data_IF_143987571174
#
_entry.id   IF_143987571174
#
_cell.length_a   1.000
_cell.length_b   1.000
_cell.length_c   1.000
_cell.angle_alpha   90.00
_cell.angle_beta   90.00
_cell.angle_gamma   90.00
#
_symmetry.space_group_name_H-M   'P 1'
#
loop_
_entity.id
_entity.type
_entity.pdbx_description
1 polymer ?
#
# COMPACT_ATOMS: atom_id res chain seq x y z
N UNK A 1 31.03 -9.81 -15.67
CA UNK A 1 32.20 -8.65 -14.12
C UNK A 1 31.52 -7.19 -14.54
N UNK A 2 31.24 -6.61 -13.70
CA UNK A 2 30.82 -5.70 -13.51
C UNK A 2 31.64 -4.33 -13.49
N UNK A 3 31.61 -3.19 -14.13
CA UNK A 3 32.68 -1.80 -14.40
C UNK A 3 32.83 -1.56 -12.94
N UNK A 4 33.83 -1.50 -12.71
CA UNK A 4 34.24 -0.89 -11.03
C UNK A 4 33.62 0.63 -11.10
N UNK A 5 32.90 0.72 -10.03
CA UNK A 5 32.32 2.13 -10.17
C UNK A 5 33.67 3.48 -10.25
N UNK A 6 33.54 4.29 -10.67
CA UNK A 6 33.98 5.69 -10.68
C UNK A 6 34.26 6.03 -9.38
N UNK A 7 35.63 6.54 -8.87
CA UNK A 7 36.06 6.47 -7.64
C UNK A 7 35.34 7.43 -7.02
N UNK A 8 34.89 8.23 -7.46
CA UNK A 8 33.86 9.73 -6.57
C UNK A 8 32.44 9.01 -6.27
N UNK A 9 31.75 7.39 -6.99
CA UNK A 9 30.49 6.90 -6.87
C UNK A 9 31.10 5.73 -5.02
N UNK A 10 32.18 5.50 -5.37
CA UNK A 10 32.50 4.66 -4.69
C UNK A 10 32.88 5.09 -2.84
N UNK A 11 32.87 6.15 -2.48
CA UNK A 11 32.96 7.39 -1.44
C UNK A 11 31.68 7.18 -1.03
N UNK A 12 30.76 7.64 -1.79
CA UNK A 12 29.04 7.76 -1.28
C UNK A 12 28.65 7.13 -1.31
N UNK A 13 29.11 5.46 -1.96
CA UNK A 13 28.43 3.93 -1.42
C UNK A 13 29.68 2.62 -1.15
N UNK A 14 29.40 2.84 0.34
CA UNK A 14 30.44 1.81 0.84
C UNK A 14 29.82 0.08 0.30
N UNK A 15 28.86 0.12 -0.12
CA UNK A 15 28.15 -1.33 -0.61
C UNK A 15 28.90 -2.08 -1.54
N UNK A 16 29.01 -0.56 -2.37
CA UNK A 16 30.29 -1.19 -3.91
C UNK A 16 30.80 -1.80 -3.59
N UNK A 17 31.87 -0.68 -2.73
CA UNK A 17 33.37 -1.15 -1.93
C UNK A 17 33.83 -2.78 -1.76
N UNK A 18 32.77 -2.73 -0.96
CA UNK A 18 32.63 -4.76 -0.32
C UNK A 18 32.40 -5.63 -0.92
N UNK A 19 31.46 -5.56 -1.92
CA UNK A 19 30.62 -6.43 -2.48
C UNK A 19 31.23 -7.32 -3.82
N UNK A 20 31.09 -8.43 -3.53
CA UNK A 20 31.70 -9.65 -4.51
C UNK A 20 30.86 -9.54 -5.75
N UNK A 21 31.22 -10.28 -6.81
CA UNK A 21 30.17 -10.98 -7.51
C UNK A 21 29.34 -11.85 -7.42
N UNK A 22 29.35 -11.97 -5.93
CA UNK A 22 28.29 -13.17 -5.95
C UNK A 22 27.58 -12.85 -4.61
N UNK A 23 27.47 -11.62 -4.40
CA UNK A 23 26.54 -10.89 -3.37
C UNK A 23 25.76 -10.24 -4.24
N UNK A 24 24.29 -10.74 -3.32
CA UNK A 24 22.84 -10.19 -3.54
C UNK A 24 22.88 -8.64 -3.28
N UNK A 25 22.52 -7.79 -4.59
CA UNK A 25 22.02 -6.20 -4.15
C UNK A 25 20.58 -6.31 -4.68
N UNK A 26 20.45 -5.89 -3.51
CA UNK A 26 18.40 -5.47 -3.19
C UNK A 26 18.42 -3.90 -3.54
N UNK A 27 17.61 -3.34 -4.54
CA UNK A 27 17.46 -2.06 -4.44
C UNK A 27 15.30 -2.47 -4.03
N UNK A 28 15.50 -1.93 -2.57
CA UNK A 28 13.79 -1.78 -2.64
C UNK A 28 12.96 -0.76 -3.26
N UNK A 29 12.18 -0.72 -3.41
CA UNK A 29 11.52 0.68 -4.16
C UNK A 29 9.81 0.39 -3.77
N UNK A 30 9.30 1.48 -3.51
CA UNK A 30 7.80 1.55 -2.95
C UNK A 30 7.12 2.44 -4.04
N UNK A 31 6.55 1.99 -5.04
CA UNK A 31 5.53 2.87 -6.04
C UNK A 31 4.21 2.45 -5.59
N UNK A 32 3.53 3.85 -6.23
CA UNK A 32 2.06 4.46 -5.41
C UNK A 32 1.54 3.14 -6.19
N UNK A 33 1.53 2.23 -6.65
CA UNK A 33 0.76 0.74 -7.17
C UNK A 33 1.08 -0.03 -6.15
N UNK A 34 2.17 0.22 -5.25
CA UNK A 34 2.44 -0.56 -4.50
C UNK A 34 1.39 -0.51 -2.74
N UNK A 35 1.33 0.87 -2.77
CA UNK A 35 0.85 1.73 -1.89
C UNK A 35 -1.31 0.98 -2.29
N UNK A 36 -1.19 1.63 -3.80
CA UNK A 36 -2.91 1.17 -3.70
C UNK A 36 -3.34 -0.39 -3.38
N UNK A 37 -2.19 -1.32 -4.22
CA UNK A 37 -2.17 -2.73 -3.86
C UNK A 37 -2.27 -3.02 -2.00
N UNK A 38 -1.46 -2.45 -1.19
CA UNK A 38 -1.66 -2.67 -0.03
C UNK A 38 -2.34 -2.08 0.78
N UNK A 39 -3.25 -1.05 0.17
CA UNK A 39 -4.71 -1.32 0.98
C UNK A 39 -5.51 -2.49 0.41
N UNK A 40 -6.01 -2.84 -0.42
CA UNK A 40 -6.59 -3.66 -1.17
C UNK A 40 -6.27 -4.79 -0.36
N UNK A 41 -4.94 -5.17 -0.04
CA UNK A 41 -4.48 -6.26 0.62
C UNK A 41 -4.92 -6.25 2.26
N UNK A 42 -5.25 -5.14 3.01
CA UNK A 42 -5.38 -5.03 4.48
C UNK A 42 -6.77 -5.18 4.09
N UNK A 43 -7.64 -4.65 2.96
CA UNK A 43 -8.96 -5.08 3.80
C UNK A 43 -9.44 -6.42 3.22
N UNK A 44 -8.59 -7.33 2.17
CA UNK A 44 -9.22 -8.04 1.71
C UNK A 44 -8.73 -9.55 2.86
N UNK A 45 -7.85 -9.00 3.61
CA UNK A 45 -6.70 -10.08 4.38
C UNK A 45 -6.90 -9.37 5.58
N UNK A 46 -7.32 -8.70 6.48
CA UNK A 46 -7.32 -7.89 7.53
C UNK A 46 -8.50 -7.39 8.61
N UNK A 47 -8.67 -7.02 7.76
CA UNK A 47 -10.17 -6.11 8.03
C UNK A 47 -11.24 -7.25 7.48
N UNK A 48 -11.30 -7.46 6.68
CA UNK A 48 -12.63 -8.68 6.07
C UNK A 48 -13.67 -8.16 5.86
N UNK A 49 -14.10 -6.76 5.19
CA UNK A 49 -15.42 -6.27 5.58
C UNK A 49 -16.52 -7.51 5.43
N UNK A 50 -17.61 -7.90 6.53
CA UNK A 50 -18.53 -9.07 5.70
C UNK A 50 -19.83 -8.38 6.52
N UNK A 51 -20.98 -8.96 5.28
CA UNK A 51 -22.34 -8.29 5.79
C UNK A 51 -23.23 -10.05 6.23
N UNK A 52 -23.71 -9.55 6.63
CA UNK A 52 -24.84 -10.98 6.60
C UNK A 52 -26.02 -10.12 5.77
N UNK A 53 -26.24 -11.33 4.54
CA UNK A 53 -27.27 -11.91 3.73
C UNK A 53 -28.24 -12.73 3.73
N UNK A 54 -29.50 -12.79 4.15
CA UNK A 54 -30.59 -14.07 4.18
C UNK A 54 -29.88 -15.30 5.63
N UNK A 55 -29.16 -14.49 6.26
CA UNK A 55 -28.58 -15.66 6.85
C UNK A 55 -27.22 -16.45 6.63
N UNK A 56 -26.22 -15.70 6.07
CA UNK A 56 -25.00 -16.34 4.96
C UNK A 56 -24.18 -15.29 5.08
N UNK A 57 -23.12 -15.30 5.80
CA UNK A 57 -22.19 -14.29 6.37
C UNK A 57 -21.49 -14.12 4.78
N UNK A 58 -21.76 -12.95 3.73
CA UNK A 58 -20.85 -12.71 2.30
C UNK A 58 -19.67 -11.81 2.68
N UNK A 59 -18.99 -11.67 2.25
CA UNK A 59 -17.21 -11.18 2.09
C UNK A 59 -17.89 -9.98 1.11
N UNK A 60 -17.35 -8.67 1.71
CA UNK A 60 -18.24 -7.44 0.14
C UNK A 60 -16.50 -7.16 -0.32
N UNK A 61 -16.95 -7.33 -1.25
CA UNK A 61 -15.85 -6.89 -2.25
C UNK A 61 -15.22 -4.99 -2.15
N UNK A 62 -13.98 -5.26 -2.24
CA UNK A 62 -13.33 -4.28 -2.77
C UNK A 62 -12.58 -3.53 -4.08
N UNK A 63 -12.92 -2.55 -4.18
CA UNK A 63 -12.26 -2.10 -5.89
C UNK A 63 -11.95 -1.35 -5.82
N UNK A 64 -10.55 -0.93 -6.69
CA UNK A 64 -10.29 0.38 -6.97
C UNK A 64 -10.78 1.00 -8.19
N UNK A 65 -11.28 2.13 -7.88
CA UNK A 65 -12.48 3.01 -9.38
C UNK A 65 -11.26 3.62 -9.77
N UNK A 66 -11.61 3.20 -11.28
CA UNK A 66 -10.72 4.00 -12.41
C UNK A 66 -11.40 5.51 -12.31
N UNK A 67 -10.56 6.67 -12.96
CA UNK A 67 -11.40 7.81 -13.21
C UNK A 67 -12.44 8.05 -13.80
N UNK A 68 -12.80 7.04 -14.78
CA UNK A 68 -14.04 6.42 -15.68
C UNK A 68 -14.90 5.71 -15.00
N UNK A 69 -15.09 4.97 -13.90
CA UNK A 69 -15.77 4.45 -13.37
C UNK A 69 -15.82 5.27 -12.04
N UNK A 70 -15.28 6.20 -11.75
CA UNK A 70 -15.86 7.15 -10.76
C UNK A 70 -16.71 8.22 -11.16
N UNK A 71 -16.58 8.74 -12.25
CA UNK A 71 -17.24 9.60 -12.75
C UNK A 71 -18.37 8.78 -12.88
N UNK A 72 -18.84 7.93 -12.97
CA UNK A 72 -19.77 7.11 -14.07
C UNK A 72 -21.13 6.64 -12.53
N UNK A 73 -19.80 6.87 -11.22
CA UNK A 73 -20.33 6.42 -9.81
C UNK A 73 -20.82 7.75 -9.77
N UNK A 74 -20.21 8.84 -9.73
CA UNK A 74 -20.95 10.31 -9.36
C UNK A 74 -21.83 10.50 -10.06
N UNK A 75 -22.04 10.37 -11.13
CA UNK A 75 -23.34 10.54 -12.30
C UNK A 75 -23.87 9.90 -12.28
N UNK A 76 -24.31 8.20 -11.90
CA UNK A 76 -25.12 7.59 -11.67
C UNK A 76 -25.96 6.89 -10.10
N UNK A 77 -24.53 7.66 -9.18
CA UNK A 77 -24.61 7.11 -8.05
C UNK A 77 -24.41 5.77 -7.38
N UNK A 78 -24.44 4.37 -8.32
CA UNK A 78 -24.00 3.37 -8.01
C UNK A 78 -23.21 2.23 -9.23
N UNK A 79 -22.61 1.70 -8.76
CA UNK A 79 -22.00 0.91 -9.54
C UNK A 79 -22.72 -0.80 -10.80
N UNK A 80 -22.54 -0.89 -11.42
CA UNK A 80 -23.63 -1.57 -12.25
C UNK A 80 -22.43 -2.86 -13.25
N UNK A 81 -22.50 -3.77 -13.15
CA UNK A 81 -22.48 -5.04 -13.82
C UNK A 81 -22.62 -5.01 -15.12
N UNK A 82 -22.04 -5.92 -16.26
CA UNK A 82 -21.99 -5.78 -17.23
C UNK A 82 -23.49 -5.79 -17.89
N UNK A 83 -24.35 -6.83 -16.73
CA UNK A 83 -25.93 -7.01 -17.39
C UNK A 83 -26.12 -6.01 -16.66
N UNK A 84 -26.03 -4.86 -16.37
CA UNK A 84 -26.89 -3.94 -15.76
C UNK A 84 -27.08 -4.04 -14.35
N UNK A 85 -26.95 -5.37 -13.67
CA UNK A 85 -27.32 -4.99 -12.33
C UNK A 85 -26.28 -4.49 -11.66
N UNK A 86 -27.07 -4.19 -10.39
CA UNK A 86 -26.00 -3.36 -9.12
C UNK A 86 -25.71 -4.06 -8.52
N UNK A 87 -24.29 -3.82 -8.41
CA UNK A 87 -23.25 -4.34 -7.15
C UNK A 87 -23.59 -4.22 -6.07
N UNK A 88 -23.79 -4.98 -4.91
CA UNK A 88 -24.14 -4.58 -4.01
C UNK A 88 -24.20 -6.00 -2.87
N UNK A 89 -23.40 -5.71 -1.36
CA UNK A 89 -22.46 -4.82 -1.26
C UNK A 89 -21.01 -4.58 -1.74
N UNK A 90 -20.76 -3.64 -1.81
CA UNK A 90 -19.19 -3.55 -2.56
C UNK A 90 -18.32 -1.89 -1.93
N UNK A 91 -17.31 -1.78 -2.05
CA UNK A 91 -16.40 -1.00 -1.52
C UNK A 91 -15.26 -0.35 -2.67
N UNK A 92 -15.67 0.70 -3.06
CA UNK A 92 -14.54 1.54 -4.29
C UNK A 92 -13.78 2.54 -3.35
N UNK A 93 -12.57 2.42 -3.53
CA UNK A 93 -11.88 3.61 -3.43
C UNK A 93 -10.64 3.82 -4.70
N UNK A 94 -10.27 5.20 -4.37
CA UNK A 94 -9.14 5.59 -5.17
C UNK A 94 -8.85 6.86 -4.54
N UNK A 95 -7.27 6.94 -5.09
CA UNK A 95 -6.59 7.92 -4.64
C UNK A 95 -7.07 9.09 -4.84
N UNK A 96 -7.17 10.61 -4.08
CA UNK A 96 -7.34 11.92 -4.78
C UNK A 96 -6.40 12.86 -4.59
N UNK A 97 -5.61 12.59 -3.82
CA UNK A 97 -4.22 13.70 -3.15
C UNK A 97 -3.09 13.33 -3.23
N UNK A 98 -1.84 13.54 -3.32
CA UNK A 98 -0.46 13.21 -2.71
C UNK A 98 -0.09 14.83 -2.52
N UNK A 99 0.44 14.50 -1.65
CA UNK A 99 1.19 16.06 -1.09
C UNK A 99 2.41 15.71 -0.32
N UNK A 100 3.33 16.33 -0.02
CA UNK A 100 4.96 16.19 0.23
C UNK A 100 4.37 16.41 2.11
N UNK A 101 4.94 15.47 2.45
CA UNK A 101 4.59 15.74 4.24
C UNK A 101 5.97 16.99 4.43
N UNK A 102 5.68 18.13 5.01
CA UNK A 102 6.11 19.48 5.28
C UNK A 102 7.02 19.19 6.65
N UNK A 103 6.21 18.29 7.47
CA UNK A 103 6.64 17.75 8.79
C UNK A 103 8.26 17.39 8.74
N UNK A 104 8.69 16.67 7.91
CA UNK A 104 10.11 16.15 7.52
C UNK A 104 10.65 16.61 6.67
N UNK A 105 12.24 17.32 6.85
CA UNK A 105 12.63 18.16 6.00
C UNK A 105 13.01 17.11 5.17
N UNK A 106 13.13 17.17 4.06
CA UNK A 106 13.59 16.51 3.12
C UNK A 106 14.03 17.03 1.88
N UNK A 107 15.04 18.34 2.19
CA UNK A 107 15.97 18.58 1.39
C UNK A 107 17.17 18.21 0.28
N UNK A 108 16.80 17.76 -0.78
CA UNK A 108 17.72 17.13 -1.81
C UNK A 108 18.74 18.13 -2.08
N UNK A 109 19.99 17.71 -2.04
CA UNK A 109 21.03 18.41 -3.07
C UNK A 109 21.04 18.20 -4.52
N UNK A 110 20.45 17.31 -4.72
CA UNK A 110 19.75 17.03 -6.41
C UNK A 110 19.29 15.88 -6.34
N UNK A 111 17.95 16.20 -7.05
CA UNK A 111 17.33 15.41 -7.04
C UNK A 111 17.37 14.39 -8.53
N UNK A 112 17.91 14.68 -9.56
CA UNK A 112 18.73 14.27 -10.64
C UNK A 112 19.65 12.55 -10.59
N UNK A 113 20.40 13.15 -8.98
CA UNK A 113 21.65 12.38 -8.99
C UNK A 113 21.00 10.32 -8.49
N UNK A 114 21.36 9.67 -9.43
CA UNK A 114 20.96 8.29 -9.05
C UNK A 114 21.88 7.54 -8.13
N UNK A 115 22.80 8.25 -7.78
CA UNK A 115 23.18 7.67 -6.79
C UNK A 115 23.37 8.13 -5.26
N UNK A 116 22.38 8.58 -4.62
CA UNK A 116 21.70 8.83 -3.67
C UNK A 116 21.16 8.21 -2.87
N UNK A 117 21.99 7.01 -2.48
CA UNK A 117 20.91 6.20 -1.89
C UNK A 117 22.13 5.56 -0.32
N UNK A 118 21.92 4.82 0.64
CA UNK A 118 21.92 4.48 1.67
C UNK A 118 22.25 2.74 1.64
N UNK A 119 23.26 2.09 1.87
CA UNK A 119 23.61 0.91 1.57
C UNK A 119 23.88 0.45 2.93
N UNK A 120 22.54 -0.84 2.99
CA UNK A 120 22.81 -1.50 4.46
C UNK A 120 23.43 -2.72 4.20
N UNK A 121 23.99 -3.36 4.75
CA UNK A 121 24.35 -4.70 5.07
C UNK A 121 23.78 -5.32 6.03
N UNK A 122 23.26 -6.64 5.02
CA UNK A 122 22.73 -7.80 5.81
C UNK A 122 23.32 -8.89 6.36
N UNK A 123 24.20 -9.05 7.50
CA UNK A 123 25.44 -9.78 8.01
C UNK A 123 25.57 -11.09 7.97
N UNK A 124 23.68 -11.89 7.90
CA UNK A 124 23.98 -12.71 7.75
C UNK A 124 22.41 -13.70 6.69
N UNK A 125 22.81 -13.77 5.64
CA UNK A 125 22.13 -14.69 4.99
C UNK A 125 22.31 -15.99 5.34
N UNK A 126 21.31 -17.07 5.24
CA UNK A 126 20.93 -18.26 5.77
C UNK A 126 22.16 -19.24 5.08
N UNK A 127 23.12 -18.35 4.72
CA UNK A 127 24.65 -19.48 3.86
C UNK A 127 25.23 -18.80 4.68
N UNK A 128 25.24 -17.45 5.69
CA UNK A 128 26.52 -16.78 6.13
C UNK A 128 26.08 -16.97 7.75
N UNK A 129 25.71 -17.79 8.09
CA UNK A 129 25.42 -18.50 9.52
C UNK A 129 27.10 -18.46 10.43
N UNK A 130 27.60 -18.10 10.75
CA UNK A 130 28.60 -17.86 11.98
C UNK A 130 29.30 -19.08 12.15
N UNK A 131 29.13 -20.41 11.30
CA UNK A 131 29.28 -21.55 11.47
C UNK A 131 31.01 -21.75 10.97
N UNK A 132 31.80 -21.84 11.34
CA UNK A 132 33.56 -22.28 11.27
C UNK A 132 33.24 -23.65 9.77
N UNK A 133 32.27 -24.05 9.51
CA UNK A 133 32.03 -24.94 8.87
C UNK A 133 32.31 -24.80 7.15
N UNK A 134 30.72 -23.47 6.99
CA UNK A 134 31.10 -23.60 5.65
C UNK A 134 32.28 -22.35 5.43
N UNK A 135 33.11 -22.15 6.52
CA UNK A 135 34.72 -21.71 5.85
C UNK A 135 35.37 -22.74 5.49
N UNK A 136 35.20 -24.31 6.52
CA UNK A 136 36.06 -25.20 6.22
C UNK A 136 35.77 -25.91 4.89
N UNK A 137 34.52 -25.87 4.37
CA UNK A 137 33.88 -26.44 3.45
C UNK A 137 34.40 -25.40 1.77
N UNK A 138 35.32 -24.88 2.34
CA UNK A 138 35.27 -23.24 1.16
C UNK A 138 34.15 -22.57 0.78
N UNK A 139 32.95 -22.57 1.34
CA UNK A 139 31.91 -21.75 1.26
C UNK A 139 32.05 -20.33 1.07
N UNK A 140 32.45 -19.47 0.03
CA UNK A 140 32.60 -18.01 0.27
C UNK A 140 30.89 -17.11 0.98
N UNK A 141 31.34 -17.00 2.22
CA UNK A 141 29.94 -16.14 2.44
C UNK A 141 29.85 -15.40 1.88
N UNK A 142 28.33 -15.57 1.38
CA UNK A 142 27.62 -14.27 0.80
C UNK A 142 26.56 -13.83 1.72
N UNK A 143 27.00 -12.17 0.68
CA UNK A 143 26.60 -11.21 1.99
C UNK A 143 24.84 -10.29 1.17
N UNK A 144 24.44 -9.81 1.55
CA UNK A 144 23.13 -9.45 1.53
C UNK A 144 23.29 -8.04 1.00
N UNK A 145 23.18 -6.75 0.11
CA UNK A 145 23.69 -5.45 0.44
C UNK A 145 22.01 -4.91 0.19
N UNK A 146 21.09 -4.24 1.08
CA UNK A 146 19.88 -3.30 0.69
C UNK A 146 20.58 -1.53 0.13
N UNK A 147 20.11 -1.57 -0.89
CA UNK A 147 20.28 0.19 -1.63
C UNK A 147 19.10 0.93 -1.24
N UNK A 148 18.80 1.87 -0.76
CA UNK A 148 17.99 2.25 -0.01
C UNK A 148 18.11 3.46 -0.39
N UNK A 149 17.13 4.36 -1.75
CA UNK A 149 17.04 5.41 -2.39
C UNK A 149 16.68 6.50 -1.09
N UNK A 150 16.97 7.82 -0.79
CA UNK A 150 16.46 8.53 -0.46
C UNK A 150 14.94 8.59 -0.56
N UNK A 151 14.05 8.35 0.70
CA UNK A 151 12.58 8.58 0.54
C UNK A 151 12.03 9.65 0.39
N UNK A 152 10.81 9.68 0.05
CA UNK A 152 10.05 11.03 -0.41
C UNK A 152 9.19 10.53 0.65
N UNK A 153 8.94 11.63 1.64
CA UNK A 153 8.05 11.44 2.73
C UNK A 153 6.63 12.09 2.04
N UNK A 154 5.57 11.38 1.92
CA UNK A 154 4.54 11.85 1.68
C UNK A 154 3.29 11.84 2.18
N UNK A 155 2.33 12.09 2.15
CA UNK A 155 0.86 12.22 2.52
C UNK A 155 0.20 11.90 1.22
N UNK A 156 -0.75 10.98 1.68
CA UNK A 156 -2.07 10.15 0.32
C UNK A 156 -3.02 10.49 0.72
N UNK A 157 -3.98 11.23 0.13
CA UNK A 157 -5.73 10.87 0.88
C UNK A 157 -6.33 10.03 -0.28
N UNK A 158 -7.36 8.73 0.15
CA UNK A 158 -7.73 7.99 -0.57
C UNK A 158 -9.36 8.78 -0.30
N UNK A 159 -10.29 8.55 -1.17
CA UNK A 159 -11.69 8.28 -0.89
C UNK A 159 -12.43 7.11 -0.74
N UNK A 160 -12.97 6.72 -0.02
CA UNK A 160 -13.66 5.41 -0.31
C UNK A 160 -15.36 5.39 -0.32
N UNK A 161 -16.09 5.01 -0.81
CA UNK A 161 -17.61 4.68 -1.14
C UNK A 161 -17.91 3.94 -0.62
N UNK A 162 -18.61 3.21 0.20
CA UNK A 162 -19.69 1.70 0.56
C UNK A 162 -21.13 1.95 -0.22
N UNK A 163 -21.59 0.70 -0.69
CA UNK A 163 -22.76 0.63 -1.06
C UNK A 163 -23.75 -0.78 -0.59
N UNK A 164 -25.04 -0.73 0.11
CA UNK A 164 -25.24 -1.45 0.74
C UNK A 164 -26.67 -1.47 0.47
N UNK A 165 -27.64 -2.95 0.18
CA UNK A 165 -28.89 -3.12 0.30
C UNK A 165 -29.91 -2.03 1.97
N UNK A 166 -29.20 -2.28 2.72
CA UNK A 166 -29.26 -2.51 3.92
C UNK A 166 -28.67 -1.65 4.38
N UNK A 167 -29.01 -0.68 5.56
CA UNK A 167 -28.56 0.25 6.61
C UNK A 167 -27.70 -0.72 7.29
N UNK A 168 -28.06 -1.66 8.17
CA UNK A 168 -27.41 -2.60 9.03
C UNK A 168 -26.27 -3.35 8.42
N UNK A 169 -26.13 -3.51 7.41
CA UNK A 169 -25.17 -3.80 6.49
C UNK A 169 -24.07 -2.76 6.53
N UNK A 170 -24.55 -2.01 6.13
CA UNK A 170 -23.65 -0.11 6.29
C UNK A 170 -22.97 -0.71 7.73
N UNK A 171 -23.89 -0.28 8.51
CA UNK A 171 -23.49 -0.32 10.08
C UNK A 171 -22.26 -1.44 10.55
N UNK A 172 -22.30 -2.62 9.81
CA UNK A 172 -21.67 -3.67 10.47
C UNK A 172 -20.13 -3.78 9.51
N UNK A 173 -20.42 -2.80 8.48
CA UNK A 173 -18.87 -2.40 7.61
C UNK A 173 -18.43 -1.10 8.02
N UNK A 174 -18.70 -0.19 8.24
CA UNK A 174 -18.34 0.79 9.14
C UNK A 174 -18.06 0.72 10.47
N UNK A 175 -18.43 -0.52 11.37
CA UNK A 175 -18.07 -0.59 12.62
C UNK A 175 -16.64 -1.42 12.47
N UNK A 176 -16.37 -2.30 11.52
CA UNK A 176 -15.19 -3.38 11.02
C UNK A 176 -14.36 -1.99 10.79
N UNK A 177 -14.49 -0.86 10.29
CA UNK A 177 -13.21 -0.13 9.44
C UNK A 177 -13.21 1.13 10.38
N UNK A 178 -14.23 1.87 11.19
CA UNK A 178 -13.96 2.59 12.55
C UNK A 178 -12.89 1.61 13.03
N UNK A 179 -12.76 0.77 13.46
CA UNK A 179 -12.41 -0.23 14.71
C UNK A 179 -10.49 -0.45 13.80
N UNK A 180 -10.10 -0.24 12.58
CA UNK A 180 -8.95 0.23 12.04
C UNK A 180 -8.15 1.04 11.85
N UNK A 181 -9.16 2.12 12.64
CA UNK A 181 -8.59 3.91 12.80
C UNK A 181 -7.40 4.01 13.55
N UNK A 182 -6.41 4.61 12.93
CA UNK A 182 -4.95 5.11 13.46
C UNK A 182 -4.24 3.83 13.90
N UNK A 183 -4.63 2.45 12.97
CA UNK A 183 -3.72 1.45 12.65
C UNK A 183 -2.43 1.83 11.71
N UNK A 184 -1.45 0.55 11.65
CA UNK A 184 -1.08 0.58 10.71
C UNK A 184 -1.64 -0.38 9.40
N UNK A 185 -1.90 0.14 7.94
CA UNK A 185 -2.43 -0.40 7.10
C UNK A 185 -1.46 -1.10 6.29
N UNK A 186 -1.76 -2.01 5.71
CA UNK A 186 -0.25 -2.35 4.53
C UNK A 186 0.03 -3.79 4.40
N UNK A 187 0.84 -4.53 3.66
CA UNK A 187 0.99 -5.39 3.94
C UNK A 187 2.39 -5.63 5.04
N UNK A 188 2.43 -6.49 5.70
CA UNK A 188 3.41 -6.74 6.97
C UNK A 188 4.68 -7.21 5.98
N UNK A 189 4.85 -7.92 4.72
CA UNK A 189 6.20 -7.90 4.41
C UNK A 189 6.56 -7.12 3.54
N UNK A 190 5.80 -6.38 3.05
CA UNK A 190 6.26 -5.30 2.16
C UNK A 190 6.47 -3.85 2.41
N UNK A 191 5.30 -2.94 3.31
CA UNK A 191 5.50 -2.30 3.86
C UNK A 191 4.09 -1.75 4.70
N UNK A 192 4.16 -0.97 5.48
CA UNK A 192 3.29 -0.49 6.28
C UNK A 192 3.12 1.10 6.42
N UNK A 193 2.16 1.96 6.13
CA UNK A 193 2.08 3.21 6.74
C UNK A 193 0.93 3.56 7.87
N UNK A 194 0.83 4.69 8.48
CA UNK A 194 -0.14 4.49 9.09
C UNK A 194 -1.35 5.30 8.72
N UNK A 195 -2.76 4.96 8.99
CA UNK A 195 -3.76 5.49 8.59
C UNK A 195 -4.47 6.19 9.44
N UNK A 196 -5.11 7.43 9.38
CA UNK A 196 -5.99 7.72 9.53
C UNK A 196 -7.65 8.17 9.52
N UNK A 197 -8.46 7.77 9.35
CA UNK A 197 -9.83 7.58 8.92
C UNK A 197 -10.60 9.20 9.10
N UNK A 198 -11.02 10.08 8.47
CA UNK A 198 -12.09 11.24 8.95
C UNK A 198 -13.29 10.63 8.84
N UNK A 199 -14.29 11.96 9.23
CA UNK A 199 -15.60 11.40 9.39
C UNK A 199 -16.04 10.48 7.79
N UNK A 200 -16.86 9.52 8.47
CA UNK A 200 -18.36 9.25 7.63
C UNK A 200 -19.07 9.75 7.22
N UNK A 201 -19.47 10.09 6.00
CA UNK A 201 -20.91 10.87 5.78
C UNK A 201 -21.71 10.20 5.38
N UNK A 202 -22.72 10.19 5.56
CA UNK A 202 -24.36 9.29 4.89
C UNK A 202 -24.50 9.97 3.66
N UNK A 203 -24.63 9.49 2.47
CA UNK A 203 -24.88 10.10 1.70
C UNK A 203 -26.08 9.62 0.91
N UNK A 204 -27.03 8.58 1.75
CA UNK A 204 -28.04 7.60 0.98
C UNK A 204 -29.03 9.05 0.43
N UNK A 205 -28.87 8.53 -0.73
CA UNK A 205 -29.75 9.16 -1.89
C UNK A 205 -31.27 7.75 -2.03
N UNK A 206 -32.47 8.46 -1.51
CA UNK A 206 -33.57 7.34 -1.98
C UNK A 206 -34.01 8.08 -3.52
N UNK A 207 -34.36 7.62 -4.31
CA UNK A 207 -34.55 7.49 -6.01
C UNK A 207 -35.60 6.40 -5.64
N UNK A 208 -36.81 7.16 -6.46
CA UNK A 208 -37.99 6.33 -6.83
C UNK A 208 -38.18 4.58 -6.92
N UNK A 209 -36.82 4.30 -7.46
CA UNK A 209 -37.12 2.51 -8.29
C UNK A 209 -36.03 1.44 -7.11
N UNK A 210 -35.18 2.33 -6.86
CA UNK A 210 -34.29 1.80 -6.01
C UNK A 210 -33.49 2.54 -4.78
N UNK A 211 -33.53 1.68 -3.41
CA UNK A 211 -33.03 2.03 -1.87
C UNK A 211 -32.04 1.58 -1.81
N UNK A 212 -30.79 2.51 -1.87
CA UNK A 212 -29.58 2.20 -1.86
C UNK A 212 -28.87 3.15 -0.94
N UNK A 213 -28.38 2.34 0.32
CA UNK A 213 -27.45 2.32 1.15
C UNK A 213 -26.05 3.30 0.53
N UNK A 214 -25.69 4.77 1.39
CA UNK A 214 -24.27 5.00 0.46
C UNK A 214 -23.87 5.40 2.05
N UNK A 215 -22.45 5.30 2.19
CA UNK A 215 -21.89 6.31 3.24
C UNK A 215 -20.26 6.31 2.30
N UNK A 216 -19.90 7.78 2.40
CA UNK A 216 -18.25 7.92 2.04
C UNK A 216 -17.78 8.14 3.36
N UNK A 217 -15.78 7.83 3.33
CA UNK A 217 -15.22 8.36 4.19
C UNK A 217 -13.75 8.57 3.35
N UNK A 218 -13.13 9.29 4.19
CA UNK A 218 -11.49 9.22 3.30
C UNK A 218 -10.51 9.30 4.56
N UNK A 219 -9.86 8.38 3.93
CA UNK A 219 -8.59 8.23 4.44
C UNK A 219 -7.10 8.61 4.31
N UNK A 220 -6.51 9.06 5.03
CA UNK A 220 -5.18 9.85 5.08
C UNK A 220 -4.37 9.31 5.57
N UNK A 221 -3.34 8.43 4.48
CA UNK A 221 -1.87 7.87 4.85
C UNK A 221 -0.76 8.63 4.84
N UNK A 222 0.29 8.07 6.55
CA UNK A 222 1.25 8.80 5.87
C UNK A 222 2.46 7.82 6.48
#
# INVERSE_FOLDING_TARGET
>A
MSKPLPRKQRVLNRGYLYSRSTDDVKNPEVTLIDIDSSILFYFENIIQPSVEDNGENVKVPIMYASPERWNSIKKQGFLRDKKRQIITPVIAYRRTSISKDESVPQDKLDANNPHMFYSFEKKFSQINRYDNFATQLGLLPQREYYNVMMPDYVTITYDFIIWTSYIDQMNEIVEKVVYSDGAYWGDPDKMRFRSSIDTFEDATEVSDTERLVRTNFTVTLR
#
